data_IF_463586552189
#
_entry.id   IF_463586552189
#
_cell.length_a   1.000
_cell.length_b   1.000
_cell.length_c   1.000
_cell.angle_alpha   90.00
_cell.angle_beta   90.00
_cell.angle_gamma   90.00
#
_symmetry.space_group_name_H-M   'P 1'
#
loop_
_entity.id
_entity.type
_entity.pdbx_description
1 polymer ?
#
# COMPACT_ATOMS: atom_id res chain seq x y z
N UNK A 1 29.41 -3.29 1.87
CA UNK A 1 28.55 -4.30 2.08
C UNK A 1 27.58 -3.73 3.14
N UNK A 2 26.23 -3.68 3.21
CA UNK A 2 24.97 -3.12 3.80
C UNK A 2 25.01 -4.86 4.78
N UNK A 3 25.51 -4.69 6.15
CA UNK A 3 24.94 -5.36 7.11
C UNK A 3 23.41 -5.10 7.29
N UNK A 4 22.67 -5.91 6.76
CA UNK A 4 21.46 -6.05 7.09
C UNK A 4 21.04 -6.88 8.26
N UNK A 5 21.07 -5.96 9.60
CA UNK A 5 20.70 -6.66 10.57
C UNK A 5 19.58 -7.09 10.56
N UNK A 6 18.89 -8.48 9.87
CA UNK A 6 17.62 -8.97 10.09
C UNK A 6 17.69 -9.61 11.85
N UNK A 7 16.44 -9.03 12.65
CA UNK A 7 16.05 -9.79 13.56
C UNK A 7 14.48 -9.77 13.09
N UNK A 8 14.30 -10.67 11.93
CA UNK A 8 12.40 -11.39 12.12
C UNK A 8 12.48 -11.77 13.69
N UNK A 9 10.58 -11.15 13.73
CA UNK A 9 10.50 -11.59 15.18
C UNK A 9 10.32 -12.99 15.17
N UNK A 10 10.40 -14.32 14.04
CA UNK A 10 10.69 -15.20 14.15
C UNK A 10 11.88 -15.76 13.89
N UNK A 11 12.33 -16.59 15.00
CA UNK A 11 13.30 -17.60 14.73
C UNK A 11 13.46 -18.90 14.41
N UNK A 12 14.12 -19.25 13.81
CA UNK A 12 14.14 -20.70 13.10
C UNK A 12 15.32 -21.57 13.85
N UNK A 13 16.04 -21.18 15.23
CA UNK A 13 17.08 -21.76 15.25
C UNK A 13 16.50 -23.17 16.02
N UNK A 14 15.51 -22.92 16.69
CA UNK A 14 14.94 -23.83 17.66
C UNK A 14 13.43 -24.31 16.91
N UNK A 15 13.48 -24.21 14.96
CA UNK A 15 12.56 -25.28 14.30
C UNK A 15 13.27 -26.63 14.13
N UNK A 16 12.53 -27.58 15.03
CA UNK A 16 12.53 -29.08 14.47
C UNK A 16 12.12 -29.48 13.19
N UNK A 17 11.70 -28.87 12.72
CA UNK A 17 11.32 -28.73 10.94
C UNK A 17 12.16 -28.06 9.69
N UNK A 18 13.05 -28.85 10.37
CA UNK A 18 14.27 -28.06 9.32
C UNK A 18 15.48 -29.04 9.00
N UNK A 19 15.76 -29.09 7.72
CA UNK A 19 17.32 -30.24 7.29
C UNK A 19 18.38 -29.60 8.25
N UNK A 20 19.49 -30.01 8.34
CA UNK A 20 20.81 -29.63 8.70
C UNK A 20 21.55 -29.01 7.55
N UNK A 21 21.70 -30.24 6.43
CA UNK A 21 22.51 -30.01 5.00
C UNK A 21 21.91 -31.33 3.83
N UNK A 22 22.35 -30.67 2.75
CA UNK A 22 21.52 -31.13 1.63
C UNK A 22 22.84 -30.80 0.39
N UNK A 23 23.08 -31.95 0.12
CA UNK A 23 23.71 -31.67 -1.18
C UNK A 23 22.71 -30.95 -2.42
N UNK A 24 24.07 -30.57 -3.09
CA UNK A 24 23.86 -29.73 -4.25
C UNK A 24 22.56 -30.13 -5.29
N UNK A 25 21.95 -29.44 -5.62
CA UNK A 25 21.08 -30.12 -6.64
C UNK A 25 19.46 -31.23 -6.03
N UNK A 26 19.76 -31.33 -5.01
CA UNK A 26 18.68 -32.08 -4.26
C UNK A 26 17.19 -31.31 -4.40
N UNK A 27 16.36 -31.67 -4.95
CA UNK A 27 15.06 -31.14 -4.58
C UNK A 27 14.61 -31.07 -3.40
N UNK A 28 13.77 -29.49 -2.82
CA UNK A 28 13.21 -29.71 -2.00
C UNK A 28 11.79 -29.69 -2.61
N UNK A 29 11.07 -30.14 -1.77
CA UNK A 29 9.93 -30.92 -1.89
C UNK A 29 8.51 -30.76 -1.13
N UNK A 30 9.00 -30.44 0.39
CA UNK A 30 8.14 -30.13 1.14
C UNK A 30 8.97 -28.77 2.33
N UNK A 31 8.70 -27.60 3.37
CA UNK A 31 8.94 -26.71 3.85
C UNK A 31 9.80 -27.77 4.95
N UNK A 32 9.71 -28.95 5.24
CA UNK A 32 10.93 -29.34 6.27
C UNK A 32 12.19 -29.70 5.99
N UNK A 33 12.18 -29.58 4.37
CA UNK A 33 13.57 -30.01 3.82
C UNK A 33 14.72 -28.53 3.62
N UNK A 34 13.84 -27.49 3.95
CA UNK A 34 14.59 -26.48 4.07
C UNK A 34 15.67 -26.18 5.40
N UNK A 35 16.36 -25.32 5.29
CA UNK A 35 17.54 -25.02 6.27
C UNK A 35 17.17 -24.31 7.36
N UNK A 36 17.20 -23.70 8.38
CA UNK A 36 16.63 -22.71 9.38
C UNK A 36 17.07 -21.31 8.34
N UNK A 37 18.13 -21.15 8.23
CA UNK A 37 18.95 -20.11 7.47
C UNK A 37 18.13 -20.19 5.78
N UNK A 38 17.57 -20.94 5.12
CA UNK A 38 17.04 -21.06 4.36
C UNK A 38 15.65 -20.26 4.68
N UNK A 39 14.96 -21.17 5.49
CA UNK A 39 13.59 -20.17 6.33
C UNK A 39 13.70 -18.69 6.32
N UNK A 40 14.53 -18.84 7.52
CA UNK A 40 15.17 -16.98 7.64
C UNK A 40 15.17 -16.38 5.91
N UNK A 41 15.51 -16.74 5.29
CA UNK A 41 15.87 -16.09 4.04
C UNK A 41 14.56 -16.00 3.27
N UNK A 42 13.35 -16.25 3.68
CA UNK A 42 12.18 -16.07 3.09
C UNK A 42 11.19 -15.02 3.71
N UNK A 43 11.90 -14.32 5.08
CA UNK A 43 11.01 -13.91 5.89
C UNK A 43 11.15 -12.23 5.48
N UNK A 44 11.74 -12.05 4.18
CA UNK A 44 12.07 -10.86 3.89
C UNK A 44 10.57 -10.22 3.00
N UNK A 45 10.54 -11.75 2.31
CA UNK A 45 9.23 -11.35 1.52
C UNK A 45 7.89 -11.26 2.14
N UNK A 46 7.82 -11.54 3.21
CA UNK A 46 6.63 -11.67 4.47
C UNK A 46 6.73 -10.23 4.76
N UNK A 47 7.92 -10.00 5.11
CA UNK A 47 7.60 -8.65 5.95
C UNK A 47 7.03 -7.53 4.39
N UNK A 48 7.97 -7.36 3.84
CA UNK A 48 7.90 -6.87 2.42
C UNK A 48 6.27 -7.01 2.26
N UNK A 49 5.60 -8.05 2.28
CA UNK A 49 4.34 -8.25 1.77
C UNK A 49 3.41 -7.67 2.87
N UNK A 50 3.53 -7.65 3.77
CA UNK A 50 3.01 -6.82 5.43
C UNK A 50 3.13 -5.42 5.29
N UNK A 51 4.22 -4.86 5.09
CA UNK A 51 4.23 -3.85 4.67
C UNK A 51 4.21 -2.90 3.30
N UNK A 52 3.09 -3.36 2.31
CA UNK A 52 2.39 -2.97 1.24
C UNK A 52 0.91 -3.06 1.88
N UNK A 53 0.60 -3.23 3.22
CA UNK A 53 -0.59 -3.28 3.45
C UNK A 53 -1.20 -2.23 4.91
N UNK A 54 -1.71 -1.52 4.92
CA UNK A 54 -1.57 -0.41 6.14
C UNK A 54 -2.16 -1.14 7.37
N UNK A 55 -3.04 -2.27 7.14
CA UNK A 55 -4.08 -2.57 8.68
C UNK A 55 -3.15 -4.44 8.69
N UNK A 56 -1.82 -5.04 7.67
CA UNK A 56 -1.41 -6.07 8.31
C UNK A 56 -0.84 -6.15 9.61
N UNK A 57 -1.52 -7.25 10.31
CA UNK A 57 -0.90 -7.03 11.97
C UNK A 57 0.56 -7.95 11.65
N UNK A 58 1.81 -6.69 12.49
CA UNK A 58 2.89 -6.61 12.56
C UNK A 58 3.09 -7.28 14.19
N UNK A 59 4.20 -7.75 14.14
CA UNK A 59 5.11 -8.41 13.66
C UNK A 59 4.46 -10.13 12.86
N UNK A 60 5.51 -10.10 11.76
CA UNK A 60 5.12 -11.52 10.86
C UNK A 60 5.30 -12.94 11.78
N UNK A 61 4.13 -13.91 11.93
CA UNK A 61 4.52 -14.63 13.06
C UNK A 61 4.47 -16.10 12.11
N UNK A 62 4.90 -17.23 12.94
CA UNK A 62 4.60 -18.55 12.37
C UNK A 62 3.85 -19.31 11.68
N UNK A 63 2.46 -18.56 11.98
CA UNK A 63 1.15 -19.11 10.99
C UNK A 63 0.93 -18.12 9.48
N UNK A 64 1.83 -17.12 9.52
CA UNK A 64 2.19 -16.40 8.30
C UNK A 64 3.13 -17.27 7.24
N UNK A 65 4.05 -17.68 7.76
CA UNK A 65 5.07 -18.23 7.40
C UNK A 65 4.53 -19.99 6.88
N UNK A 66 3.47 -20.44 7.67
CA UNK A 66 3.37 -21.92 7.39
C UNK A 66 1.70 -21.40 6.08
N UNK A 67 1.60 -20.58 6.15
CA UNK A 67 0.44 -20.64 5.44
C UNK A 67 1.14 -19.36 4.06
N UNK A 68 2.11 -18.76 3.79
CA UNK A 68 3.02 -19.10 2.61
C UNK A 68 3.72 -20.18 2.05
N UNK A 69 4.04 -21.37 3.42
CA UNK A 69 4.66 -22.51 2.94
C UNK A 69 3.90 -23.22 1.83
N UNK A 70 2.22 -23.58 3.02
CA UNK A 70 1.32 -23.80 2.02
C UNK A 70 1.04 -23.52 0.49
N UNK A 71 1.15 -22.37 0.34
CA UNK A 71 0.60 -21.75 -0.92
C UNK A 71 2.15 -22.36 -1.89
N UNK A 72 3.34 -22.21 -1.39
CA UNK A 72 4.23 -22.21 -2.25
C UNK A 72 4.68 -23.66 -2.56
N UNK A 73 4.06 -24.68 -2.08
CA UNK A 73 4.09 -25.98 -2.04
C UNK A 73 2.83 -26.66 -2.66
N UNK A 74 1.63 -25.62 -2.61
CA UNK A 74 0.51 -26.18 -3.35
C UNK A 74 0.18 -26.68 -4.83
N UNK A 75 -0.41 -27.54 -5.06
CA UNK A 75 -0.29 -28.26 -6.81
C UNK A 75 1.08 -28.88 -6.76
N UNK A 76 1.12 -29.60 -5.83
CA UNK A 76 3.10 -30.38 -6.20
C UNK A 76 3.66 -30.20 -6.24
N UNK A 77 3.73 -28.67 -6.26
CA UNK A 77 5.17 -27.75 -6.96
C UNK A 77 6.09 -28.38 -6.15
N UNK A 78 7.18 -28.55 -6.59
CA UNK A 78 8.69 -28.85 -6.11
C UNK A 78 9.80 -27.84 -6.72
N UNK A 79 10.82 -27.93 -6.22
CA UNK A 79 12.22 -27.27 -7.13
C UNK A 79 12.46 -27.77 -7.86
N UNK A 80 12.15 -28.88 -8.29
CA UNK A 80 12.77 -29.09 -10.10
C UNK A 80 12.04 -28.58 -11.06
N UNK A 81 13.41 -27.82 -11.59
CA UNK A 81 12.92 -27.09 -12.88
C UNK A 81 12.56 -27.62 -13.88
N UNK A 82 10.84 -26.96 -14.17
CA UNK A 82 10.11 -27.82 -15.17
C UNK A 82 9.15 -26.32 -15.16
N UNK A 83 10.08 -25.66 -16.04
CA UNK A 83 8.84 -24.09 -16.46
C UNK A 83 7.47 -24.19 -16.97
N UNK A 84 6.14 -24.27 -16.06
CA UNK A 84 4.99 -23.96 -16.61
C UNK A 84 4.95 -22.58 -17.17
N UNK A 85 4.66 -21.97 -17.68
CA UNK A 85 4.28 -20.12 -17.40
C UNK A 85 3.16 -19.92 -16.78
N UNK A 86 2.92 -19.39 -15.89
CA UNK A 86 1.24 -19.08 -15.22
C UNK A 86 1.16 -17.87 -16.19
N UNK A 87 -0.01 -17.77 -16.86
CA UNK A 87 -0.48 -16.24 -17.43
C UNK A 87 -1.60 -16.12 -16.65
N UNK A 88 -1.15 -14.95 -16.32
CA UNK A 88 -2.07 -13.80 -15.10
C UNK A 88 -3.56 -13.45 -15.95
N UNK A 89 -4.63 -13.42 -15.83
CA UNK A 89 -5.84 -12.57 -16.12
C UNK A 89 -5.75 -11.77 -16.35
N UNK A 90 -6.19 -10.87 -17.63
CA UNK A 90 -5.80 -9.46 -17.81
C UNK A 90 -7.71 -9.07 -17.86
N UNK A 91 -7.57 -7.78 -16.71
CA UNK A 91 -8.75 -7.61 -16.16
C UNK A 91 -8.93 -6.42 -17.32
N UNK A 92 -10.55 -6.27 -17.68
CA UNK A 92 -11.43 -4.98 -18.48
C UNK A 92 -12.47 -4.88 -17.46
N UNK A 93 -12.92 -3.51 -17.53
CA UNK A 93 -14.00 -3.30 -17.15
C UNK A 93 -15.12 -2.75 -17.97
N UNK A 94 -16.29 -3.19 -17.78
CA UNK A 94 -17.04 -2.88 -18.60
C UNK A 94 -18.41 -2.60 -18.03
N UNK A 95 -19.37 -1.74 -18.11
CA UNK A 95 -20.87 -1.26 -17.53
C UNK A 95 -21.48 -1.98 -18.51
N UNK A 96 -22.49 -2.39 -17.61
CA UNK A 96 -23.70 -3.66 -18.08
C UNK A 96 -25.37 -2.90 -17.92
N UNK A 97 -25.84 -2.49 -18.46
CA UNK A 97 -27.70 -2.23 -18.21
C UNK A 97 -28.17 -3.29 -17.61
N UNK A 98 -29.69 -3.90 -17.25
CA UNK A 98 -29.99 -4.50 -16.85
C UNK A 98 -30.51 -6.17 -17.44
N UNK A 99 -30.03 -5.69 -18.48
CA UNK A 99 -30.32 -6.56 -20.10
C UNK A 99 -28.85 -7.29 -20.27
N UNK A 100 -27.52 -6.90 -19.62
CA UNK A 100 -26.52 -7.23 -19.59
C UNK A 100 -25.81 -7.13 -20.59
N UNK A 101 -26.20 -5.65 -22.02
CA UNK A 101 -25.55 -4.56 -22.63
C UNK A 101 -24.92 -4.32 -22.32
N UNK A 102 -23.22 -3.75 -22.96
CA UNK A 102 -22.81 -3.13 -22.97
C UNK A 102 -22.80 -1.39 -22.77
N UNK A 103 -22.82 -0.52 -21.80
CA UNK A 103 -23.20 0.63 -21.92
C UNK A 103 -21.99 1.41 -22.19
N UNK A 104 -21.69 2.20 -23.31
CA UNK A 104 -20.94 3.03 -23.51
C UNK A 104 -20.69 4.50 -22.24
N UNK A 105 -20.29 4.78 -21.53
CA UNK A 105 -20.13 6.00 -20.46
C UNK A 105 -20.52 7.35 -20.52
N UNK A 106 -20.55 7.80 -21.82
CA UNK A 106 -21.52 9.10 -22.22
C UNK A 106 -23.05 8.96 -22.19
N UNK A 107 -23.78 7.72 -21.99
CA UNK A 107 -25.05 7.31 -21.74
C UNK A 107 -25.73 7.15 -20.04
N UNK A 108 -24.54 7.76 -19.44
CA UNK A 108 -24.60 7.72 -17.95
C UNK A 108 -25.09 9.38 -17.17
N UNK A 109 -26.21 9.38 -17.64
CA UNK A 109 -26.97 10.68 -17.02
C UNK A 109 -26.75 10.77 -15.91
N UNK A 110 -26.03 11.75 -15.09
CA UNK A 110 -25.76 12.09 -13.93
C UNK A 110 -26.65 13.19 -13.17
N UNK A 111 -28.22 13.32 -13.77
CA UNK A 111 -28.58 14.34 -13.26
C UNK A 111 -29.57 13.88 -11.91
N UNK A 112 -29.40 14.53 -11.40
CA UNK A 112 -30.22 15.74 -10.10
C UNK A 112 -31.27 14.55 -9.51
N UNK A 113 -31.34 14.57 -7.89
CA UNK A 113 -32.51 14.47 -7.66
C UNK A 113 -32.58 13.69 -6.30
N UNK A 114 -31.40 13.23 -5.44
CA UNK A 114 -31.30 12.93 -4.12
C UNK A 114 -30.00 12.93 -3.66
N UNK A 115 -30.28 14.04 -2.84
CA UNK A 115 -29.31 14.71 -2.44
C UNK A 115 -28.23 13.80 -1.21
N UNK A 116 -29.21 13.27 -0.34
CA UNK A 116 -28.92 12.56 0.75
C UNK A 116 -28.51 10.76 0.60
N UNK A 117 -29.20 10.54 -0.70
CA UNK A 117 -29.00 8.84 -1.32
C UNK A 117 -28.29 9.11 -1.94
N UNK A 118 -27.29 10.22 -2.64
CA UNK A 118 -26.34 10.01 -3.41
C UNK A 118 -25.23 10.37 -2.78
N UNK A 119 -25.21 10.82 -1.21
CA UNK A 119 -24.13 10.72 -0.13
C UNK A 119 -23.82 9.16 0.57
N UNK A 120 -25.08 8.35 0.54
CA UNK A 120 -24.92 6.73 0.79
C UNK A 120 -24.47 6.01 -0.18
N UNK A 121 -24.65 6.19 -1.32
CA UNK A 121 -24.65 5.86 -2.70
C UNK A 121 -23.11 5.80 -2.95
N UNK A 122 -22.29 7.01 -3.02
CA UNK A 122 -21.20 7.38 -3.00
C UNK A 122 -20.59 6.39 -1.93
N UNK A 123 -20.76 6.86 -0.54
CA UNK A 123 -20.08 5.67 0.37
C UNK A 123 -20.00 4.36 0.18
N UNK A 124 -20.91 3.58 -0.26
CA UNK A 124 -21.06 2.18 -0.59
C UNK A 124 -20.85 2.02 -1.73
N UNK A 125 -20.73 2.76 -2.82
CA UNK A 125 -19.58 2.61 -3.85
C UNK A 125 -17.49 2.70 -3.79
N UNK A 126 -17.79 3.59 -2.79
CA UNK A 126 -16.27 3.85 -2.27
C UNK A 126 -16.06 2.48 -1.34
N UNK A 127 -16.45 2.18 -0.82
CA UNK A 127 -16.63 0.71 -0.30
C UNK A 127 -16.03 -0.41 -0.74
N UNK A 128 -17.42 -0.57 -1.70
CA UNK A 128 -17.38 -1.95 -2.65
C UNK A 128 -15.52 -1.57 -3.76
N UNK A 129 -15.55 -0.49 -3.62
CA UNK A 129 -14.10 -0.18 -4.74
C UNK A 129 -13.12 -0.68 -3.81
N UNK A 130 -12.85 -0.32 -2.51
CA UNK A 130 -11.99 -0.55 -1.84
C UNK A 130 -11.57 -2.04 -1.70
N UNK A 131 -12.86 -2.66 -1.35
CA UNK A 131 -13.15 -4.45 -1.21
C UNK A 131 -12.58 -5.09 -2.14
N UNK A 132 -12.85 -4.27 -3.94
CA UNK A 132 -12.38 -5.04 -4.66
C UNK A 132 -11.12 -5.10 -4.83
N UNK A 133 -10.52 -3.69 -4.78
CA UNK A 133 -9.22 -3.02 -4.89
C UNK A 133 -8.28 -4.06 -3.96
N UNK A 134 -8.35 -4.06 -2.40
CA UNK A 134 -7.87 -4.75 -1.20
C UNK A 134 -8.02 -6.63 -1.70
N UNK A 135 -8.70 -7.00 -2.37
CA UNK A 135 -8.44 -8.41 -3.22
C UNK A 135 -7.65 -8.55 -4.28
N UNK A 136 -7.77 -7.33 -4.98
CA UNK A 136 -6.91 -7.25 -6.04
C UNK A 136 -5.10 -7.66 -6.13
N UNK A 137 -5.22 -6.08 -5.12
CA UNK A 137 -3.84 -6.00 -4.30
C UNK A 137 -3.23 -7.24 -3.46
N UNK A 138 -4.30 -8.04 -2.83
CA UNK A 138 -3.74 -8.69 -2.14
C UNK A 138 -3.26 -9.90 -3.02
N UNK A 139 -3.97 -10.23 -3.40
CA UNK A 139 -4.09 -11.86 -4.37
C UNK A 139 -2.44 -11.30 -5.67
N UNK A 140 -2.60 -9.92 -6.34
CA UNK A 140 -1.43 -9.61 -7.00
C UNK A 140 0.00 -9.77 -5.64
N UNK A 141 0.09 -9.84 -4.63
CA UNK A 141 1.22 -9.12 -3.89
C UNK A 141 1.48 -10.69 -3.11
N UNK A 142 0.45 -11.52 -3.18
CA UNK A 142 0.10 -13.10 -2.63
C UNK A 142 1.25 -13.98 -3.74
N UNK A 143 0.18 -13.80 -5.21
CA UNK A 143 1.58 -14.16 -6.26
C UNK A 143 2.85 -13.80 -6.65
N UNK A 144 3.21 -12.84 -6.63
CA UNK A 144 4.81 -12.47 -6.40
C UNK A 144 5.49 -12.80 -5.67
N UNK A 145 4.98 -12.40 -4.51
CA UNK A 145 5.72 -13.34 -3.07
C UNK A 145 5.68 -14.60 -3.24
N UNK A 146 4.75 -15.59 -3.69
CA UNK A 146 5.04 -16.87 -3.58
C UNK A 146 5.76 -17.08 -5.02
N UNK A 147 5.92 -16.55 -5.97
CA UNK A 147 6.89 -16.60 -6.94
C UNK A 147 8.35 -16.39 -6.96
N UNK A 148 8.43 -15.32 -6.20
CA UNK A 148 9.85 -15.13 -5.61
C UNK A 148 10.08 -16.14 -4.42
N UNK A 149 9.24 -16.41 -3.73
CA UNK A 149 9.62 -17.72 -3.37
C UNK A 149 9.82 -18.94 -3.70
N UNK A 150 9.09 -19.28 -4.52
CA UNK A 150 8.95 -20.39 -5.12
C UNK A 150 11.37 -20.61 -6.31
N UNK A 151 11.51 -19.46 -6.95
CA UNK A 151 12.50 -18.85 -7.35
C UNK A 151 13.78 -19.09 -6.15
N UNK A 152 13.82 -18.66 -5.10
CA UNK A 152 14.79 -18.86 -4.23
C UNK A 152 15.17 -20.24 -3.44
N UNK A 153 13.63 -20.75 -3.54
CA UNK A 153 14.14 -22.31 -3.27
C UNK A 153 14.39 -23.03 -4.36
N UNK A 154 14.23 -22.85 -5.55
CA UNK A 154 14.61 -23.47 -6.33
C UNK A 154 16.40 -23.23 -6.88
N UNK A 155 16.91 -22.04 -5.69
CA UNK A 155 18.14 -21.60 -6.27
C UNK A 155 19.15 -22.67 -5.23
N UNK A 156 18.52 -22.53 -4.15
CA UNK A 156 18.94 -23.64 -2.85
C UNK A 156 18.81 -24.80 -3.61
N UNK A 157 18.34 -25.46 -3.98
CA UNK A 157 17.95 -26.58 -4.40
C UNK A 157 18.89 -26.99 -5.05
N UNK A 158 19.22 -26.07 -6.19
CA UNK A 158 20.72 -25.90 -7.05
C UNK A 158 21.91 -26.06 -6.29
N UNK A 159 22.25 -24.81 -5.31
CA UNK A 159 23.30 -24.53 -4.84
C UNK A 159 23.79 -25.50 -3.51
N UNK A 160 22.67 -26.36 -2.87
CA UNK A 160 22.59 -27.30 -1.73
C UNK A 160 22.86 -26.43 -0.47
N UNK A 161 23.42 -26.94 0.51
CA UNK A 161 24.03 -26.23 1.56
C UNK A 161 25.38 -25.87 2.15
N UNK A 162 26.32 -26.06 0.98
CA UNK A 162 27.47 -25.90 1.16
C UNK A 162 28.16 -24.73 1.57
N UNK A 163 27.30 -23.46 0.87
CA UNK A 163 27.30 -22.49 0.91
C UNK A 163 26.15 -22.06 1.75
N UNK A 164 26.34 -20.40 2.37
CA UNK A 164 25.25 -20.12 3.17
C UNK A 164 24.08 -19.50 2.16
N UNK A 165 22.72 -19.77 2.19
CA UNK A 165 21.68 -19.21 1.52
C UNK A 165 22.08 -17.90 0.83
N UNK A 166 22.10 -17.68 -0.26
CA UNK A 166 22.02 -16.31 -1.26
C UNK A 166 20.60 -16.00 -2.14
N UNK A 167 20.48 -14.62 -1.35
CA UNK A 167 19.24 -14.44 -2.15
C UNK A 167 19.81 -13.29 -3.28
N UNK A 168 19.29 -13.42 -4.81
CA UNK A 168 19.84 -12.94 -5.72
C UNK A 168 19.12 -11.78 -6.26
N UNK A 169 19.59 -10.37 -6.32
CA UNK A 169 19.02 -9.19 -6.49
C UNK A 169 17.68 -8.98 -7.06
N UNK A 170 17.95 -9.97 -8.41
CA UNK A 170 16.28 -10.16 -9.05
C UNK A 170 15.21 -10.81 -8.28
N UNK A 171 15.54 -11.35 -7.37
CA UNK A 171 14.68 -12.37 -6.43
C UNK A 171 14.68 -11.16 -5.33
N UNK A 172 14.61 -10.12 -5.05
CA UNK A 172 14.01 -8.92 -4.30
C UNK A 172 12.77 -8.49 -4.40
N UNK A 173 11.63 -8.27 -3.17
CA UNK A 173 10.46 -8.05 -3.79
C UNK A 173 10.03 -6.48 -4.06
N UNK A 174 10.40 -6.74 -5.55
CA UNK A 174 10.42 -4.93 -6.11
C UNK A 174 9.42 -4.16 -6.50
N UNK A 175 8.81 -5.76 -6.87
CA UNK A 175 7.26 -5.25 -7.41
C UNK A 175 6.05 -5.44 -7.06
N UNK A 176 5.85 -5.18 -5.70
CA UNK A 176 5.10 -5.29 -5.09
C UNK A 176 4.16 -4.30 -4.76
N UNK A 177 2.48 -4.04 -4.90
CA UNK A 177 1.75 -3.07 -4.93
C UNK A 177 1.04 -2.58 -3.59
N UNK A 178 1.54 -1.54 -2.86
CA UNK A 178 1.10 -0.86 -1.98
C UNK A 178 -0.48 -0.97 -2.21
N UNK A 179 -1.66 -1.33 -1.00
CA UNK A 179 -2.48 -0.94 -1.56
C UNK A 179 -2.72 0.67 -1.15
N UNK A 180 -3.70 1.21 -1.68
CA UNK A 180 -4.07 2.30 -1.64
C UNK A 180 -6.09 2.49 -1.74
N UNK A 181 -6.21 2.87 -0.54
CA UNK A 181 -8.15 2.57 -0.44
C UNK A 181 -8.33 4.55 -1.01
N UNK A 182 -9.61 4.16 -2.02
CA UNK A 182 -10.39 5.14 -2.71
C UNK A 182 -10.62 6.28 -0.96
N UNK A 183 -11.27 5.71 -0.20
CA UNK A 183 -11.64 6.28 1.33
C UNK A 183 -10.27 7.24 1.54
N UNK A 184 -9.22 6.40 1.50
CA UNK A 184 -7.61 7.16 2.04
C UNK A 184 -7.58 8.23 1.32
N UNK A 185 -7.60 8.35 0.18
CA UNK A 185 -7.91 9.51 -0.82
C UNK A 185 -8.76 10.50 -1.03
N UNK A 186 -9.93 9.75 -0.96
CA UNK A 186 -11.26 10.84 -0.70
C UNK A 186 -11.31 11.58 0.77
N UNK A 187 -10.61 11.13 2.06
CA UNK A 187 -10.47 11.84 3.35
C UNK A 187 -9.17 12.67 2.98
N UNK A 188 -8.46 11.90 2.47
CA UNK A 188 -7.24 12.98 2.43
C UNK A 188 -7.67 14.29 1.67
N UNK A 189 -8.78 14.58 0.39
CA UNK A 189 -8.80 15.86 -0.26
C UNK A 189 -9.44 16.37 0.41
N UNK A 190 -10.67 15.87 1.04
CA UNK A 190 -11.43 16.61 2.29
C UNK A 190 -10.50 17.70 3.11
N UNK A 191 -9.39 17.15 3.59
CA UNK A 191 -8.75 17.34 4.87
C UNK A 191 -7.76 18.55 3.83
N UNK A 192 -7.22 18.48 2.73
CA UNK A 192 -6.75 19.50 2.28
C UNK A 192 -7.40 21.10 1.91
N UNK A 193 -8.56 20.28 1.41
CA UNK A 193 -9.69 21.66 1.31
C UNK A 193 -10.10 22.40 2.36
N UNK A 194 -10.02 21.89 2.87
CA UNK A 194 -10.37 22.64 4.52
C UNK A 194 -9.53 23.00 5.05
N UNK A 195 -7.82 23.14 5.27
CA UNK A 195 -7.03 23.57 5.38
C UNK A 195 -7.07 24.67 4.40
N UNK A 196 -6.60 24.64 3.09
CA UNK A 196 -6.86 25.75 1.88
C UNK A 196 -8.01 26.94 2.48
N UNK A 197 -9.25 26.65 3.03
CA UNK A 197 -10.45 27.44 3.40
C UNK A 197 -9.89 28.35 4.61
N UNK A 198 -9.57 27.43 5.62
CA UNK A 198 -8.83 28.19 7.03
C UNK A 198 -7.86 29.09 6.61
N UNK A 199 -6.69 28.67 5.44
CA UNK A 199 -5.83 29.88 5.57
C UNK A 199 -5.72 31.02 4.39
N UNK A 200 -7.60 30.96 3.78
CA UNK A 200 -7.15 32.58 2.73
C UNK A 200 -8.64 32.99 4.05
N UNK A 201 -9.34 32.38 4.95
CA UNK A 201 -9.95 33.24 6.04
C UNK A 201 -8.67 34.36 6.60
N UNK A 202 -8.03 33.07 7.27
CA UNK A 202 -6.87 34.24 7.79
C UNK A 202 -6.46 35.50 7.62
N UNK A 203 -6.16 35.30 5.67
CA UNK A 203 -5.78 36.07 4.85
C UNK A 203 -6.98 37.04 4.55
N UNK A 204 -7.74 37.11 5.16
CA UNK A 204 -8.97 37.82 4.73
C UNK A 204 -9.10 38.71 6.07
N UNK A 205 -8.99 38.01 7.36
CA UNK A 205 -9.09 38.77 8.62
C UNK A 205 -7.89 39.93 8.46
N UNK A 206 -6.66 39.23 8.48
CA UNK A 206 -5.15 40.17 8.29
C UNK A 206 -5.67 40.81 7.50
N UNK A 207 -6.44 40.93 6.58
CA UNK A 207 -6.21 42.16 5.22
C UNK A 207 -7.63 43.33 5.57
N UNK A 208 -8.44 42.77 6.67
CA UNK A 208 -9.23 44.05 7.27
C UNK A 208 -8.95 44.47 8.31
N UNK A 209 -8.12 43.81 9.27
CA UNK A 209 -7.42 44.76 10.05
C UNK A 209 -6.61 45.87 9.64
N UNK A 210 -5.43 45.45 8.43
CA UNK A 210 -5.21 46.00 8.33
C UNK A 210 -5.65 47.78 7.29
N UNK A 211 -6.77 47.20 6.67
CA UNK A 211 -7.59 48.38 6.30
C UNK A 211 -8.12 48.90 7.44
N UNK A 212 -8.96 48.86 8.67
CA UNK A 212 -9.32 49.51 10.03
C UNK A 212 -7.82 50.57 10.78
N UNK A 213 -6.84 49.59 10.60
CA UNK A 213 -5.21 50.40 11.04
C UNK A 213 -5.53 51.28 10.43
N UNK A 214 -5.55 51.51 9.05
CA UNK A 214 -5.21 52.56 7.75
C UNK A 214 -6.16 53.83 8.08
N UNK A 215 -7.67 53.56 8.21
CA UNK A 215 -8.57 54.45 8.59
C UNK A 215 -8.37 55.24 9.66
N UNK A 216 -7.53 54.35 10.64
CA UNK A 216 -7.83 55.28 12.54
C UNK A 216 -6.52 56.19 11.96
N UNK A 217 -5.47 55.54 11.45
CA UNK A 217 -4.40 56.72 11.08
C UNK A 217 -4.42 57.75 10.58
N UNK A 218 -5.69 57.35 9.17
CA UNK A 218 -5.97 58.76 8.45
C UNK A 218 -7.05 59.84 9.64
N UNK A 219 -7.68 59.10 10.40
CA UNK A 219 -8.61 60.31 11.03
C UNK A 219 -7.64 61.02 11.82
N UNK A 220 -7.01 60.42 12.70
CA UNK A 220 -5.71 60.88 13.55
C UNK A 220 -5.46 61.92 12.96
N UNK A 221 -4.91 61.64 11.23
CA UNK A 221 -4.38 62.84 11.04
C UNK A 221 -5.18 64.23 10.74
N UNK A 222 -5.87 63.78 10.70
CA UNK A 222 -7.13 64.84 10.10
C UNK A 222 -7.65 65.83 11.72
N UNK A 223 -7.60 64.35 12.64
CA UNK A 223 -7.68 65.62 14.14
C UNK A 223 -6.94 66.30 14.35
N UNK A 224 -5.47 66.02 13.88
CA UNK A 224 -4.49 66.71 14.57
C UNK A 224 -4.02 68.22 13.43
N UNK A 225 -4.82 68.07 12.38
CA UNK A 225 -4.69 68.92 11.12
C UNK A 225 -6.07 70.17 11.65
N UNK A 226 -6.85 69.99 12.12
CA UNK A 226 -8.39 70.67 13.05
C UNK A 226 -7.96 71.33 14.07
N UNK A 227 -6.89 70.70 14.95
CA UNK A 227 -6.36 71.73 15.91
C UNK A 227 -5.28 72.80 15.85
N UNK A 228 -4.37 72.83 14.72
CA UNK A 228 -3.77 73.63 14.17
C UNK A 228 -4.13 74.36 13.68
N UNK A 229 -4.91 74.57 13.01
CA UNK A 229 -5.78 75.68 12.52
C UNK A 229 -6.67 76.28 13.64
N UNK A 230 -6.72 76.14 14.76
CA UNK A 230 -7.42 76.11 15.63
C UNK A 230 -6.72 77.28 17.20
N UNK A 231 -5.44 77.65 16.64
CA UNK A 231 -4.88 78.36 17.63
C UNK A 231 -4.19 79.49 16.54
N UNK A 232 -4.56 79.74 15.81
CA UNK A 232 -4.30 80.62 14.90
C UNK A 232 -5.52 81.83 14.74
N UNK A 233 -6.11 82.19 15.79
CA UNK A 233 -7.16 83.11 16.49
C UNK A 233 -7.09 83.95 17.16
#
# INVERSE_FOLDING_TARGET
MPEYAWLPSLDFSQDADVVQERPVRQPIRWPGELTAAEKAALLDLLQAGAEMLPEAPLPVTRMHFDRLMELVFSDKWNSRVGGTKINGPKLMWSFTDAEGKMVEPKYIDDTTGVLEAMVDLKAELIQEYDRHEEKRVREYNTCCIVNLARRRIARFSKAGTENPPCVDVRDLPKHLVRLTRAQDIVTAMANSCEIERDSETEEDEIKKEDEIKKEEEIKKEEEIKKEDDSESK
#
